data_IF_155019436825
#
_entry.id   IF_155019436825
#
_cell.length_a   1.000
_cell.length_b   1.000
_cell.length_c   1.000
_cell.angle_alpha   90.00
_cell.angle_beta   90.00
_cell.angle_gamma   90.00
#
_symmetry.space_group_name_H-M   'P 1'
#
loop_
_entity.id
_entity.type
_entity.pdbx_description
1 polymer ?
#
# COMPACT_ATOMS: atom_id res chain seq x y z
N UNK A 1 -17.77 -9.30 42.56
CA UNK A 1 -16.13 -9.62 42.36
C UNK A 1 -15.58 -8.63 42.29
N UNK A 2 -14.72 -8.41 42.95
CA UNK A 2 -13.92 -7.24 42.73
C UNK A 2 -13.19 -7.07 41.42
N UNK A 3 -13.44 -6.17 40.28
CA UNK A 3 -12.78 -5.51 39.31
C UNK A 3 -11.38 -5.76 39.61
N UNK A 4 -10.64 -6.58 38.93
CA UNK A 4 -9.00 -6.69 39.29
C UNK A 4 -8.31 -5.48 37.88
N UNK A 5 -8.05 -4.61 38.13
CA UNK A 5 -7.09 -3.41 37.48
C UNK A 5 -5.88 -3.90 37.42
N UNK A 6 -5.73 -5.21 36.32
CA UNK A 6 -5.40 -5.79 35.47
C UNK A 6 -4.69 -4.91 34.52
N UNK A 7 -5.25 -3.28 33.87
CA UNK A 7 -4.73 -2.89 33.02
C UNK A 7 -4.54 -1.29 33.32
N UNK A 8 -3.19 -1.08 33.88
CA UNK A 8 -3.45 0.54 33.96
C UNK A 8 -3.64 1.43 32.99
N UNK A 9 -4.13 2.19 31.93
CA UNK A 9 -4.16 2.83 31.27
C UNK A 9 -3.13 3.36 31.31
N UNK A 10 -2.32 4.05 30.53
CA UNK A 10 -1.10 5.36 30.46
C UNK A 10 -2.19 6.36 29.83
N UNK A 11 -2.54 7.17 30.54
CA UNK A 11 -2.79 8.84 29.59
C UNK A 11 -1.75 9.20 28.64
N UNK A 12 -0.65 8.76 28.46
CA UNK A 12 0.11 9.49 26.91
C UNK A 12 0.21 8.73 26.11
N UNK A 13 -0.17 6.68 26.19
CA UNK A 13 -0.27 6.22 25.36
C UNK A 13 -1.38 6.05 24.97
N UNK A 14 -2.40 6.48 25.56
CA UNK A 14 -3.94 6.49 25.32
C UNK A 14 -4.20 7.60 23.93
N UNK A 15 -3.60 8.91 24.44
CA UNK A 15 -3.59 9.84 23.58
C UNK A 15 -2.74 9.80 21.97
N UNK A 16 -1.91 8.97 22.38
CA UNK A 16 -1.28 8.58 21.09
C UNK A 16 -1.99 7.76 19.95
N UNK A 17 -2.55 6.62 21.02
CA UNK A 17 -3.56 6.40 20.12
C UNK A 17 -5.20 6.82 19.53
N UNK A 18 -5.62 7.87 19.74
CA UNK A 18 -6.22 8.98 19.66
C UNK A 18 -6.19 9.34 18.50
N UNK A 19 -4.80 10.06 18.80
CA UNK A 19 -4.40 11.03 18.03
C UNK A 19 -4.18 10.19 16.46
N UNK A 20 -3.87 8.97 16.50
CA UNK A 20 -3.67 7.77 15.37
C UNK A 20 -4.91 7.77 14.76
N UNK A 21 -5.62 7.39 15.55
CA UNK A 21 -7.17 7.09 14.66
C UNK A 21 -7.96 7.90 14.25
N UNK A 22 -7.71 9.25 14.87
CA UNK A 22 -8.15 10.97 14.89
C UNK A 22 -7.04 11.21 13.62
N UNK A 23 -6.63 10.70 12.82
CA UNK A 23 -5.59 11.75 12.11
C UNK A 23 -6.13 11.71 10.96
N UNK A 24 -7.13 11.39 10.39
CA UNK A 24 -8.07 11.73 9.43
C UNK A 24 -8.60 13.37 9.54
N UNK A 25 -9.12 13.55 10.61
CA UNK A 25 -9.71 14.45 11.22
C UNK A 25 -9.11 15.85 11.12
N UNK A 26 -7.46 15.73 10.98
CA UNK A 26 -6.65 16.86 11.04
C UNK A 26 -5.50 17.16 9.53
N UNK A 27 -6.24 16.36 8.79
CA UNK A 27 -5.43 16.09 7.55
C UNK A 27 -5.77 17.46 6.83
N UNK A 28 -5.11 17.39 5.95
CA UNK A 28 -5.09 19.13 5.25
C UNK A 28 -3.82 18.73 3.81
N UNK A 29 -5.12 19.28 3.26
CA UNK A 29 -3.96 19.34 1.44
C UNK A 29 -3.21 20.23 1.43
N UNK A 30 -1.95 19.91 1.63
CA UNK A 30 -0.65 20.70 1.09
C UNK A 30 0.17 20.06 -0.28
N UNK A 31 0.73 20.92 -0.65
CA UNK A 31 1.36 20.02 -1.98
C UNK A 31 1.94 18.89 -2.05
N UNK A 32 2.58 19.03 -0.70
CA UNK A 32 3.51 17.76 -0.81
C UNK A 32 2.23 16.51 -0.47
N UNK A 33 1.00 16.87 0.22
CA UNK A 33 0.40 15.56 0.55
C UNK A 33 -0.43 15.30 -0.44
N UNK A 34 -0.98 16.34 -0.96
CA UNK A 34 -1.57 15.76 -2.73
C UNK A 34 -0.12 15.68 -3.90
N UNK A 35 0.40 15.68 -4.05
CA UNK A 35 1.58 15.14 -4.87
C UNK A 35 1.82 13.59 -4.29
N UNK A 36 2.20 13.21 -3.29
CA UNK A 36 2.12 11.96 -2.48
C UNK A 36 0.89 11.17 -3.09
N UNK A 37 -0.30 11.84 -2.59
CA UNK A 37 -1.68 10.84 -2.93
C UNK A 37 -1.30 10.72 -4.54
N UNK A 38 -1.98 11.70 -5.16
CA UNK A 38 -0.86 11.41 -6.72
C UNK A 38 -0.49 10.15 -7.23
N UNK A 39 0.81 10.53 -6.44
CA UNK A 39 1.78 9.25 -6.97
C UNK A 39 1.24 7.58 -6.56
N UNK A 40 1.11 7.95 -5.00
CA UNK A 40 0.36 6.46 -4.45
C UNK A 40 -0.37 5.61 -5.29
N UNK A 41 -1.53 6.44 -5.66
CA UNK A 41 -2.89 6.58 -5.89
C UNK A 41 -3.09 6.44 -7.23
N UNK A 42 -2.84 7.10 -8.21
CA UNK A 42 -2.93 7.40 -9.69
C UNK A 42 -1.41 6.58 -9.99
N UNK A 43 -0.19 7.30 -10.12
CA UNK A 43 1.22 7.00 -11.01
C UNK A 43 1.70 5.54 -11.02
N UNK A 44 1.52 5.34 -9.45
CA UNK A 44 2.00 3.97 -9.51
C UNK A 44 0.94 2.61 -9.95
N UNK A 45 -0.23 2.91 -9.40
CA UNK A 45 -1.41 1.28 -10.13
C UNK A 45 -1.44 1.80 -11.56
N UNK A 46 -1.37 3.01 -12.13
CA UNK A 46 -1.41 2.91 -13.46
C UNK A 46 -0.22 2.65 -14.30
N UNK A 47 1.32 2.71 -13.60
CA UNK A 47 2.24 2.00 -14.24
C UNK A 47 2.42 0.91 -14.02
N UNK A 48 1.89 -0.13 -12.82
CA UNK A 48 1.42 -1.61 -13.07
C UNK A 48 0.77 -1.86 -14.01
N UNK A 49 0.15 -0.86 -13.99
CA UNK A 49 -1.40 -1.77 -15.00
C UNK A 49 -1.05 -1.35 -16.23
N UNK A 50 -0.35 -0.60 -16.63
CA UNK A 50 0.03 -0.70 -17.96
C UNK A 50 1.09 -1.97 -18.12
N UNK A 51 2.25 -1.71 -17.39
CA UNK A 51 2.80 -2.81 -17.75
C UNK A 51 2.35 -4.74 -17.74
N UNK A 52 1.65 -4.62 -16.47
CA UNK A 52 0.48 -5.91 -16.53
C UNK A 52 0.01 -5.88 -18.34
N UNK A 53 -0.74 -5.43 -18.35
CA UNK A 53 -1.57 -5.30 -19.75
C UNK A 53 -0.45 -5.23 -21.11
N UNK A 54 0.30 -5.16 -20.80
CA UNK A 54 1.92 -4.74 -22.14
C UNK A 54 2.47 -6.50 -22.04
N UNK A 55 2.47 -7.07 -20.41
CA UNK A 55 3.21 -8.32 -20.46
C UNK A 55 2.19 -9.63 -20.19
N UNK A 56 1.12 -9.11 -20.21
CA UNK A 56 0.24 -9.97 -20.44
C UNK A 56 0.38 -11.12 -21.46
N UNK A 57 0.28 -12.49 -21.23
CA UNK A 57 0.66 -13.95 -22.52
C UNK A 57 1.71 -13.66 -22.87
N UNK A 58 2.36 -12.58 -23.04
CA UNK A 58 3.72 -12.01 -23.73
C UNK A 58 4.97 -13.20 -23.49
N UNK A 59 4.67 -13.65 -22.44
CA UNK A 59 6.24 -15.11 -21.96
C UNK A 59 5.31 -15.72 -21.20
N UNK A 60 5.85 -16.91 -21.88
CA UNK A 60 5.67 -18.31 -21.42
C UNK A 60 7.00 -19.05 -21.33
N UNK A 61 6.91 -19.74 -19.90
CA UNK A 61 8.37 -20.24 -19.44
C UNK A 61 8.00 -21.72 -19.82
N UNK A 62 6.99 -22.27 -19.77
CA UNK A 62 6.27 -23.29 -19.18
C UNK A 62 7.09 -24.52 -20.28
N UNK A 63 8.10 -25.44 -20.03
CA UNK A 63 8.90 -26.31 -20.67
C UNK A 63 9.83 -25.61 -21.84
N UNK A 64 10.29 -24.60 -21.72
CA UNK A 64 11.31 -23.85 -22.69
C UNK A 64 12.83 -24.53 -22.08
N UNK A 65 13.85 -24.72 -22.71
CA UNK A 65 14.95 -24.94 -22.94
C UNK A 65 15.98 -23.66 -23.55
N UNK A 66 17.37 -24.20 -23.15
CA UNK A 66 18.47 -23.18 -23.55
C UNK A 66 17.95 -22.94 -24.78
N UNK A 67 18.01 -21.76 -25.44
CA UNK A 67 18.00 -21.24 -26.63
C UNK A 67 16.62 -21.02 -27.26
N UNK A 68 15.50 -21.56 -26.54
CA UNK A 68 14.45 -21.21 -27.04
C UNK A 68 13.82 -20.06 -26.74
N UNK A 69 12.92 -19.38 -27.53
CA UNK A 69 12.15 -18.12 -27.46
C UNK A 69 10.91 -18.13 -26.52
N UNK A 70 10.70 -17.50 -25.66
CA UNK A 70 9.99 -16.99 -24.50
C UNK A 70 9.08 -16.43 -25.05
N UNK A 71 9.07 -16.11 -25.43
CA UNK A 71 7.81 -14.95 -26.26
C UNK A 71 6.95 -15.16 -27.42
N UNK A 72 5.99 -15.37 -26.69
CA UNK A 72 5.06 -15.67 -27.81
C UNK A 72 4.54 -15.01 -29.08
N UNK A 73 4.10 -13.55 -28.93
CA UNK A 73 4.14 -12.61 -29.74
C UNK A 73 4.84 -11.36 -29.43
#
# INVERSE_FOLDING_TARGET
MAESKSLVLDPAVQKYYELNQNRYKYFRWTPRTAWLTLVYVGIIPAALGYVAYKTEGKYELRGKRRGDTIREF
#
